data_IF_644686489138
#
_entry.id   IF_644686489138
#
_cell.length_a   1.000
_cell.length_b   1.000
_cell.length_c   1.000
_cell.angle_alpha   90.00
_cell.angle_beta   90.00
_cell.angle_gamma   90.00
#
_symmetry.space_group_name_H-M   'P 1'
#
loop_
_entity.id
_entity.type
_entity.pdbx_description
1 polymer ?
#
# COMPACT_ATOMS: atom_id res chain seq x y z
N UNK A 1 -32.97 14.11 19.61
CA UNK A 1 -32.23 12.91 20.21
C UNK A 1 -31.52 12.08 18.84
N UNK A 2 -30.48 11.87 18.74
CA UNK A 2 -29.85 11.52 18.27
C UNK A 2 -28.26 11.60 18.57
N UNK A 3 -27.71 11.47 20.22
CA UNK A 3 -25.69 11.82 20.09
C UNK A 3 -25.54 10.52 20.00
N UNK A 4 -24.88 10.40 18.54
CA UNK A 4 -24.08 9.59 18.71
C UNK A 4 -22.63 9.59 18.74
N UNK A 5 -22.23 8.45 19.80
CA UNK A 5 -20.83 8.34 20.47
C UNK A 5 -19.70 8.80 19.17
N UNK A 6 -18.65 9.15 19.76
CA UNK A 6 -17.23 8.87 18.81
C UNK A 6 -16.61 7.30 19.44
N UNK A 7 -17.51 6.33 18.41
CA UNK A 7 -17.28 4.75 18.54
C UNK A 7 -16.15 4.61 17.43
N UNK A 8 -15.76 5.48 16.29
CA UNK A 8 -14.67 5.04 15.60
C UNK A 8 -13.08 4.57 16.54
N UNK A 9 -12.45 5.75 17.24
CA UNK A 9 -11.14 5.48 17.84
C UNK A 9 -10.61 4.80 18.43
N UNK A 10 -11.56 3.42 19.20
CA UNK A 10 -11.41 2.84 19.80
C UNK A 10 -11.65 1.58 19.08
N UNK A 11 -11.81 1.51 17.69
CA UNK A 11 -11.90 0.08 16.90
C UNK A 11 -10.62 -0.05 16.08
N UNK A 12 -9.92 1.49 15.75
CA UNK A 12 -8.53 1.51 15.14
C UNK A 12 -7.63 0.68 16.25
N UNK A 13 -7.80 0.90 17.20
CA UNK A 13 -6.70 0.86 18.56
C UNK A 13 -6.58 -1.10 18.80
N UNK A 14 -7.20 -1.00 18.69
CA UNK A 14 -7.49 -3.04 18.66
C UNK A 14 -7.44 -3.60 17.11
N UNK A 15 -7.36 -3.16 16.28
CA UNK A 15 -7.50 -3.72 15.52
C UNK A 15 -6.19 -3.56 14.59
N UNK A 16 -5.06 -2.49 15.03
CA UNK A 16 -3.72 -1.97 14.59
C UNK A 16 -3.17 -3.60 15.18
N UNK A 17 -3.28 -4.25 16.16
CA UNK A 17 -2.19 -4.77 17.13
C UNK A 17 -2.41 -6.29 16.44
N UNK A 18 -4.05 -6.47 16.44
CA UNK A 18 -4.42 -7.62 15.96
C UNK A 18 -3.98 -8.19 14.40
N UNK A 19 -3.74 -7.06 13.49
CA UNK A 19 -3.45 -7.20 12.14
C UNK A 19 -1.53 -7.63 12.48
N UNK A 20 -1.20 -6.83 13.31
CA UNK A 20 0.24 -6.95 12.96
C UNK A 20 0.90 -8.46 13.23
N UNK A 21 0.09 -8.56 14.75
CA UNK A 21 0.62 -10.21 14.75
C UNK A 21 -0.09 -11.26 14.22
N UNK A 22 -1.04 -10.94 13.45
CA UNK A 22 -1.31 -12.13 12.35
C UNK A 22 -0.39 -12.15 11.38
N UNK A 23 0.16 -11.46 10.64
CA UNK A 23 1.09 -11.17 9.61
C UNK A 23 2.41 -11.47 10.17
N UNK A 24 2.47 -11.23 11.42
CA UNK A 24 3.81 -11.95 11.98
C UNK A 24 3.96 -13.22 12.37
N UNK A 25 3.08 -13.85 12.58
CA UNK A 25 2.80 -15.20 12.79
C UNK A 25 2.73 -15.96 11.36
N UNK A 26 1.90 -15.25 10.39
CA UNK A 26 2.48 -15.97 9.19
C UNK A 26 3.62 -16.37 8.44
N UNK A 27 3.65 -15.14 8.46
CA UNK A 27 5.20 -14.83 8.14
C UNK A 27 7.00 -14.76 8.75
N UNK A 28 6.93 -15.73 10.13
CA UNK A 28 7.97 -15.86 10.93
C UNK A 28 9.47 -15.17 10.99
N UNK A 29 9.88 -15.03 9.74
CA UNK A 29 11.08 -14.72 8.98
C UNK A 29 10.88 -14.11 7.65
N UNK A 30 11.97 -13.32 7.19
CA UNK A 30 12.05 -12.48 5.89
C UNK A 30 11.59 -13.78 4.98
N UNK A 31 11.36 -13.04 3.93
CA UNK A 31 11.53 -13.83 2.62
C UNK A 31 12.73 -14.27 2.45
N UNK A 32 12.82 -16.16 2.65
CA UNK A 32 14.22 -16.82 1.78
C UNK A 32 14.51 -16.31 0.03
N UNK A 33 15.60 -16.12 -0.28
CA UNK A 33 15.41 -15.93 -1.94
C UNK A 33 14.36 -17.15 -2.65
N UNK A 34 14.62 -18.23 -2.23
CA UNK A 34 13.94 -18.94 -3.63
C UNK A 34 11.96 -19.22 -3.16
N UNK A 35 11.87 -18.56 -1.70
CA UNK A 35 10.29 -18.90 -1.57
C UNK A 35 9.81 -17.77 -2.61
N UNK A 36 8.30 -18.12 -3.23
CA UNK A 36 7.71 -17.37 -3.60
C UNK A 36 7.07 -16.24 -3.27
N UNK A 37 7.18 -15.10 -3.66
CA UNK A 37 6.74 -13.74 -3.16
C UNK A 37 4.94 -13.98 -2.91
N UNK A 38 4.53 -13.03 -1.79
CA UNK A 38 3.17 -13.49 -1.65
C UNK A 38 2.30 -12.49 -2.61
N UNK A 39 2.62 -11.37 -3.02
CA UNK A 39 2.05 -11.06 -4.06
C UNK A 39 2.47 -10.77 -5.81
N UNK A 40 2.21 -11.13 -7.03
CA UNK A 40 2.76 -11.00 -8.24
C UNK A 40 3.58 -9.20 -8.45
N UNK A 41 4.85 -9.65 -8.92
CA UNK A 41 5.19 -8.60 -9.64
C UNK A 41 5.29 -8.16 -10.57
N UNK A 42 4.52 -6.92 -10.35
CA UNK A 42 4.41 -5.91 -11.03
C UNK A 42 6.18 -5.56 -12.70
N UNK A 43 5.47 -6.39 -13.73
CA UNK A 43 6.89 -6.56 -14.85
C UNK A 43 7.77 -7.22 -14.79
N UNK A 44 8.75 -7.13 -15.55
CA UNK A 44 10.13 -7.67 -15.10
C UNK A 44 11.33 -6.31 -14.59
N UNK A 45 11.19 -5.20 -15.17
CA UNK A 45 11.55 -3.94 -14.62
C UNK A 45 10.72 -3.13 -14.78
N UNK A 46 11.58 -2.30 -13.29
CA UNK A 46 10.91 -0.49 -13.43
C UNK A 46 12.13 0.55 -13.67
N UNK A 47 11.77 1.41 -14.26
CA UNK A 47 12.36 2.93 -14.10
C UNK A 47 12.48 3.61 -12.58
N UNK A 48 13.60 4.04 -12.25
CA UNK A 48 13.84 4.82 -10.88
C UNK A 48 12.57 5.55 -10.65
N UNK A 49 11.81 6.66 -11.89
CA UNK A 49 10.77 7.40 -11.67
C UNK A 49 8.81 6.41 -11.32
N UNK A 50 9.02 5.27 -11.87
CA UNK A 50 8.12 4.26 -11.52
C UNK A 50 7.79 3.87 -10.39
N UNK A 51 9.53 3.38 -10.23
CA UNK A 51 9.57 2.52 -8.58
C UNK A 51 8.69 2.73 -7.27
N UNK A 52 8.51 4.43 -6.88
CA UNK A 52 7.72 4.46 -5.75
C UNK A 52 6.47 4.21 -6.38
N UNK A 53 5.56 4.69 -6.99
CA UNK A 53 4.46 4.62 -7.35
C UNK A 53 4.00 2.93 -7.52
N UNK A 54 4.60 2.11 -8.62
CA UNK A 54 4.55 1.17 -8.25
C UNK A 54 4.52 -0.15 -7.26
N UNK A 55 5.94 0.24 -6.28
CA UNK A 55 5.65 -0.32 -4.58
C UNK A 55 5.21 0.15 -4.10
N UNK A 56 4.73 1.71 -3.93
CA UNK A 56 3.55 1.76 -2.90
C UNK A 56 2.14 0.84 -3.51
N UNK A 57 1.63 0.58 -4.64
CA UNK A 57 0.44 -0.04 -5.30
C UNK A 57 0.61 -1.41 -4.97
N UNK A 58 1.96 -2.21 -5.15
CA UNK A 58 1.97 -3.48 -4.37
C UNK A 58 2.06 -3.63 -2.77
N UNK A 59 2.72 -2.38 -2.18
CA UNK A 59 2.72 -2.76 -0.79
C UNK A 59 0.73 -2.42 -0.55
N UNK A 60 0.23 -1.23 -1.15
CA UNK A 60 -1.15 -0.91 -0.64
C UNK A 60 -2.02 -2.38 -1.02
N UNK A 61 -1.99 -2.80 -2.09
CA UNK A 61 -2.41 -4.04 -2.70
C UNK A 61 -2.49 -5.34 -1.77
N UNK A 62 -1.59 -5.78 -1.60
CA UNK A 62 -1.13 -6.80 -0.31
C UNK A 62 -1.85 -6.00 1.00
N UNK A 63 -1.45 -5.21 1.25
CA UNK A 63 -2.03 -5.08 3.00
C UNK A 63 -4.18 -4.43 2.91
N UNK A 64 -4.13 -4.07 1.76
CA UNK A 64 -5.49 -4.10 1.54
C UNK A 64 -6.26 -5.19 0.80
N UNK A 65 -5.47 -6.34 0.36
CA UNK A 65 -6.31 -7.42 -0.06
C UNK A 65 -6.80 -8.42 1.12
N UNK A 66 -7.91 -8.57 1.22
CA UNK A 66 -8.40 -10.41 1.66
C UNK A 66 -7.77 -11.46 0.64
N UNK A 67 -6.52 -11.69 1.13
CA UNK A 67 -5.69 -13.11 0.59
C UNK A 67 -7.02 -13.62 -0.86
N UNK A 68 -7.57 -14.02 -2.01
CA UNK A 68 -8.26 -14.54 -2.43
C UNK A 68 -7.23 -15.75 -2.93
N UNK A 69 -7.48 -17.05 -2.91
CA UNK A 69 -6.84 -18.28 -3.14
C UNK A 69 -6.42 -17.98 -4.61
N UNK A 70 -5.61 -17.66 -5.46
CA UNK A 70 -5.29 -17.87 -6.51
C UNK A 70 -4.58 -19.50 -6.37
N UNK A 71 -5.40 -20.48 -6.47
CA UNK A 71 -5.84 -21.62 -6.81
C UNK A 71 -6.48 -22.17 -7.85
N UNK A 72 -5.24 -21.54 -9.09
CA UNK A 72 -5.68 -22.65 -10.42
C UNK A 72 -5.86 -23.82 -10.15
N UNK A 73 -7.37 -24.17 -10.25
CA UNK A 73 -8.28 -25.11 -10.52
C UNK A 73 -8.21 -25.62 -12.24
N UNK A 74 -6.77 -26.21 -12.62
CA UNK A 74 -6.23 -26.95 -13.56
C UNK A 74 -7.81 -28.18 -13.60
N UNK A 75 -8.82 -28.01 -14.15
CA UNK A 75 -9.41 -29.12 -14.16
C UNK A 75 -8.50 -30.38 -15.28
N UNK A 76 -8.11 -31.16 -13.94
CA UNK A 76 -7.29 -31.97 -14.61
C UNK A 76 -8.46 -33.32 -15.04
N UNK A 77 -8.86 -33.65 -16.01
CA UNK A 77 -9.80 -34.46 -16.26
C UNK A 77 -9.42 -36.10 -15.94
N UNK A 78 -10.73 -36.55 -15.06
CA UNK A 78 -10.68 -37.68 -15.11
C UNK A 78 -10.26 -38.92 -15.07
N UNK A 79 -9.25 -39.17 -15.38
CA UNK A 79 -8.71 -40.87 -15.49
C UNK A 79 -8.17 -41.49 -14.44
N UNK A 80 -8.45 -43.08 -14.63
CA UNK A 80 -8.17 -44.07 -13.16
C UNK A 80 -7.10 -43.65 -12.63
N UNK A 81 -6.94 -43.96 -11.03
CA UNK A 81 -6.08 -44.45 -10.33
C UNK A 81 -5.33 -45.81 -10.63
N UNK A 82 -3.79 -45.36 -10.21
CA UNK A 82 -3.41 -47.04 -9.66
C UNK A 82 -2.82 -46.45 -8.14
N UNK A 83 -3.31 -47.73 -7.22
CA UNK A 83 -2.69 -47.84 -5.83
C UNK A 83 -1.26 -48.18 -6.13
N UNK A 84 -0.38 -47.23 -5.03
CA UNK A 84 0.82 -47.94 -3.98
C UNK A 84 1.60 -46.88 -3.39
N UNK A 85 1.59 -46.57 -2.08
CA UNK A 85 2.93 -46.72 -1.73
C UNK A 85 3.75 -45.68 -1.49
N UNK A 86 3.88 -45.56 0.24
CA UNK A 86 4.94 -44.50 1.35
C UNK A 86 5.30 -43.42 1.39
N UNK A 87 4.91 -42.82 2.16
CA UNK A 87 5.74 -42.22 3.20
C UNK A 87 6.71 -40.96 3.07
N UNK A 88 6.06 -39.70 3.37
CA UNK A 88 6.85 -38.50 3.63
C UNK A 88 6.05 -37.40 3.74
N UNK A 89 6.37 -36.87 4.81
CA UNK A 89 6.05 -35.73 5.51
C UNK A 89 5.64 -34.83 4.34
N UNK A 90 4.26 -34.59 3.68
CA UNK A 90 3.86 -33.81 3.06
C UNK A 90 3.94 -32.23 3.93
N UNK A 91 4.76 -32.16 3.44
CA UNK A 91 4.39 -30.33 3.90
C UNK A 91 3.34 -29.64 3.43
N UNK A 92 1.61 -29.79 3.94
CA UNK A 92 0.98 -29.13 3.84
C UNK A 92 1.16 -27.80 4.32
N UNK A 93 1.56 -26.83 3.30
CA UNK A 93 1.66 -25.32 3.22
C UNK A 93 0.30 -24.87 3.89
N UNK A 94 0.21 -24.96 5.37
CA UNK A 94 -1.36 -24.29 5.30
C UNK A 94 -1.50 -23.06 5.32
N UNK A 95 -1.97 -22.90 4.42
CA UNK A 95 -2.61 -21.81 3.87
C UNK A 95 -2.66 -20.62 4.63
N UNK A 96 -2.11 -19.33 4.88
CA UNK A 96 -2.23 -18.10 5.68
C UNK A 96 -3.48 -17.81 5.21
N UNK A 97 -4.23 -17.61 6.50
CA UNK A 97 -5.66 -16.97 6.32
C UNK A 97 -5.76 -15.49 7.27
N UNK A 98 -5.47 -14.84 5.89
CA UNK A 98 -5.84 -13.59 5.92
C UNK A 98 -7.37 -13.03 5.45
N UNK A 99 -7.91 -13.52 6.67
CA UNK A 99 -9.12 -13.13 7.10
C UNK A 99 -9.83 -11.53 7.28
N UNK A 100 -8.59 -10.48 7.48
CA UNK A 100 -9.21 -9.66 7.68
C UNK A 100 -7.74 -8.32 6.86
N UNK A 101 -8.79 -7.45 5.85
CA UNK A 101 -7.56 -5.97 5.67
C UNK A 101 -7.30 -5.54 6.59
N UNK A 102 -6.02 -4.87 6.64
CA UNK A 102 -5.56 -3.51 7.26
C UNK A 102 -6.94 -2.78 7.39
N UNK A 103 -6.88 -2.12 8.15
CA UNK A 103 -7.31 -0.78 8.50
C UNK A 103 -6.76 0.05 7.56
N UNK A 104 -7.36 1.05 6.95
CA UNK A 104 -6.75 2.03 5.92
C UNK A 104 -5.45 3.12 6.32
N UNK A 105 -5.76 3.45 7.52
CA UNK A 105 -4.71 4.38 8.13
C UNK A 105 -3.42 3.58 8.34
N UNK A 106 -3.74 2.51 9.04
CA UNK A 106 -2.75 1.45 8.92
C UNK A 106 -1.54 0.78 7.89
N UNK A 107 -2.69 0.72 6.67
CA UNK A 107 -2.19 -0.17 5.62
C UNK A 107 -0.98 1.30 4.97
N UNK A 108 -1.67 2.29 4.43
CA UNK A 108 -1.48 3.33 4.07
C UNK A 108 -0.08 3.94 4.85
N UNK A 109 0.16 3.87 6.33
CA UNK A 109 1.72 4.17 7.17
C UNK A 109 2.39 3.00 6.90
N UNK A 110 1.87 1.44 6.46
CA UNK A 110 3.13 0.65 6.74
C UNK A 110 3.43 0.98 5.36
N UNK A 111 3.21 0.92 4.07
CA UNK A 111 3.48 0.74 2.64
C UNK A 111 4.11 2.51 2.90
N UNK A 112 4.18 3.25 3.02
CA UNK A 112 5.03 4.88 3.17
C UNK A 112 5.99 4.25 4.04
N UNK A 113 6.13 3.77 4.84
CA UNK A 113 6.99 3.17 5.88
C UNK A 113 8.08 2.43 4.92
N UNK A 114 7.57 1.34 4.74
CA UNK A 114 8.17 0.39 4.02
C UNK A 114 9.03 1.01 2.45
N UNK A 115 8.13 1.56 1.63
CA UNK A 115 8.43 2.29 0.55
C UNK A 115 9.64 3.28 0.49
N UNK A 116 9.40 4.33 1.60
CA UNK A 116 10.34 5.13 1.84
C UNK A 116 11.57 4.57 2.53
N UNK A 117 11.90 3.82 3.44
CA UNK A 117 12.69 2.96 4.10
C UNK A 117 13.70 2.09 2.51
N UNK A 118 12.93 1.99 1.79
CA UNK A 118 13.46 1.04 0.73
C UNK A 118 14.23 1.84 -0.27
N UNK A 119 13.78 3.38 -0.36
CA UNK A 119 13.93 4.34 -1.65
C UNK A 119 14.88 5.02 -0.83
N UNK A 120 15.27 5.30 0.22
CA UNK A 120 16.13 5.82 1.09
C UNK A 120 17.51 4.69 1.01
N UNK A 121 17.38 3.62 1.08
CA UNK A 121 18.85 2.90 0.72
C UNK A 121 19.63 2.56 -1.31
N UNK A 122 20.31 2.27 -0.78
CA UNK A 122 20.77 2.06 -2.21
C UNK A 122 20.73 1.00 -2.96
N UNK A 123 20.04 1.95 -3.99
CA UNK A 123 19.38 1.01 -4.77
C UNK A 123 20.16 0.50 -6.31
N UNK A 124 21.96 0.54 -6.04
CA UNK A 124 23.08 -0.12 -6.91
C UNK A 124 22.62 -1.46 -7.30
N UNK A 125 22.18 -2.09 -6.25
CA UNK A 125 22.08 -4.03 -6.23
C UNK A 125 20.75 -4.41 -6.88
N UNK A 126 19.91 -3.06 -7.30
CA UNK A 126 19.00 -3.53 -7.96
C UNK A 126 18.92 -2.83 -9.61
N UNK A 127 19.70 -2.11 -9.63
CA UNK A 127 20.23 -1.95 -11.41
C UNK A 127 20.66 -3.05 -12.37
N UNK A 128 19.68 -3.25 -13.44
CA UNK A 128 20.02 -4.43 -14.14
C UNK A 128 21.03 -3.07 -15.59
N UNK A 129 22.11 -3.77 -15.87
CA UNK A 129 22.54 -3.45 -16.71
C UNK A 129 21.25 -3.03 -18.44
N UNK A 130 21.88 -2.08 -18.97
CA UNK A 130 21.09 -2.55 -20.27
C UNK A 130 21.15 -3.97 -20.89
N UNK A 131 20.88 -5.01 -21.17
CA UNK A 131 20.83 -5.80 -22.40
C UNK A 131 21.43 -5.22 -23.57
N UNK A 132 22.87 -5.44 -23.88
CA UNK A 132 23.17 -4.24 -25.10
C UNK A 132 22.19 -5.10 -26.44
N UNK A 133 20.81 -4.48 -26.84
CA UNK A 133 20.86 -4.76 -28.09
C UNK A 133 21.87 -4.77 -29.37
N UNK A 134 22.33 -6.30 -29.71
CA UNK A 134 22.93 -5.97 -31.06
C UNK A 134 22.82 -5.75 -31.38
N UNK A 135 23.95 -4.40 -31.88
CA UNK A 135 23.65 -3.65 -32.80
C UNK A 135 23.64 -4.49 -34.22
N UNK A 136 22.27 -4.83 -34.77
CA UNK A 136 22.11 -4.95 -36.25
C UNK A 136 21.99 -3.50 -36.86
N UNK A 137 22.76 -3.39 -37.20
CA UNK A 137 22.95 -1.59 -37.94
C UNK A 137 21.55 -1.17 -39.03
N UNK A 138 21.70 0.00 -39.06
CA UNK A 138 21.14 0.94 -40.05
C UNK A 138 21.17 2.01 -39.93
N UNK A 139 21.81 3.44 -40.31
CA UNK A 139 22.02 4.26 -40.57
C UNK A 139 21.11 5.06 -40.49
N UNK A 140 20.93 6.03 -39.68
CA UNK A 140 20.52 7.41 -39.43
C UNK A 140 19.27 8.24 -39.36
N UNK A 141 18.80 8.37 -37.09
CA UNK A 141 18.86 10.06 -37.28
C UNK A 141 19.01 10.10 -36.29
N UNK A 142 19.54 11.70 -35.91
CA UNK A 142 19.56 12.61 -34.82
C UNK A 142 19.63 11.65 -33.38
N UNK A 143 20.47 11.86 -33.16
CA UNK A 143 20.49 10.83 -31.37
C UNK A 143 20.16 12.33 -30.45
N UNK A 144 18.94 12.02 -30.08
CA UNK A 144 18.22 12.63 -28.92
C UNK A 144 18.86 11.90 -27.84
N UNK A 145 19.96 12.62 -26.84
CA UNK A 145 20.41 12.53 -26.05
C UNK A 145 19.31 12.20 -24.68
N UNK A 146 18.77 11.20 -24.87
CA UNK A 146 17.54 10.22 -23.76
C UNK A 146 19.07 10.07 -23.13
N UNK A 147 19.19 10.38 -21.69
CA UNK A 147 19.65 10.22 -20.66
C UNK A 147 19.47 8.33 -19.99
N UNK A 148 20.74 7.70 -20.24
CA UNK A 148 20.62 6.09 -20.21
C UNK A 148 19.09 5.85 -18.58
N UNK A 149 18.03 5.75 -19.38
CA UNK A 149 16.84 5.08 -18.51
C UNK A 149 17.46 4.46 -17.23
N UNK A 150 17.65 4.38 -16.15
CA UNK A 150 18.09 3.39 -14.92
C UNK A 150 16.75 2.17 -14.87
N UNK A 151 17.57 0.67 -15.18
CA UNK A 151 16.84 -0.03 -15.15
C UNK A 151 17.00 -0.96 -13.48
N UNK A 152 15.62 -0.82 -13.33
CA UNK A 152 15.68 -1.85 -11.86
C UNK A 152 15.35 -3.28 -12.18
N UNK A 153 15.83 -4.01 -11.04
CA UNK A 153 15.00 -5.48 -10.99
C UNK A 153 13.37 -5.13 -9.87
N UNK A 154 12.25 -5.36 -11.12
CA UNK A 154 11.30 -5.19 -10.48
C UNK A 154 10.85 -6.42 -8.92
N UNK A 155 11.83 -7.93 -9.40
CA UNK A 155 11.39 -8.59 -8.27
C UNK A 155 12.54 -8.38 -7.25
N UNK A 156 13.62 -7.89 -7.56
CA UNK A 156 14.59 -7.78 -6.30
C UNK A 156 13.66 -6.84 -5.32
N UNK A 157 13.13 -5.46 -6.19
CA UNK A 157 12.74 -4.74 -5.11
C UNK A 157 11.36 -4.93 -4.92
N UNK A 158 10.84 -5.69 -5.49
CA UNK A 158 9.34 -6.03 -4.89
C UNK A 158 9.45 -7.46 -3.56
N UNK A 159 10.55 -7.64 -3.43
CA UNK A 159 11.08 -8.58 -2.35
C UNK A 159 11.28 -8.25 -1.13
N UNK A 160 12.38 -7.29 -1.48
CA UNK A 160 13.59 -6.17 -0.19
C UNK A 160 11.99 -5.42 0.40
N UNK A 161 11.01 -4.81 -0.80
CA UNK A 161 9.67 -4.58 -0.05
C UNK A 161 9.32 -5.02 1.18
N UNK A 162 8.94 -6.62 0.31
CA UNK A 162 8.09 -7.24 1.70
C UNK A 162 9.15 -7.28 3.21
N UNK A 163 10.58 -7.13 2.68
CA UNK A 163 11.49 -7.46 4.10
C UNK A 163 11.33 -6.49 4.44
N UNK A 164 11.29 -4.83 3.99
CA UNK A 164 11.11 -3.71 4.81
C UNK A 164 10.18 -3.76 5.47
N UNK A 165 8.66 -4.01 5.10
CA UNK A 165 7.02 -4.20 5.13
C UNK A 165 7.14 -5.06 6.72
N UNK A 166 7.97 -6.27 6.76
CA UNK A 166 8.31 -7.60 7.27
C UNK A 166 9.00 -6.55 8.95
N UNK A 167 9.50 -6.03 8.73
CA UNK A 167 10.21 -5.04 9.65
C UNK A 167 10.12 -4.07 10.37
N UNK A 168 9.18 -3.32 9.69
CA UNK A 168 7.92 -2.25 10.12
C UNK A 168 7.14 -3.02 11.34
N UNK A 169 6.26 -3.80 10.41
CA UNK A 169 5.47 -4.58 11.66
C UNK A 169 5.55 -5.24 12.78
N UNK A 170 6.90 -5.96 12.70
CA UNK A 170 7.64 -6.15 13.90
C UNK A 170 8.12 -5.39 14.73
N UNK A 171 8.72 -3.86 14.55
CA UNK A 171 8.64 -3.14 14.94
C UNK A 171 7.34 -2.13 15.49
N UNK A 172 6.30 -2.23 15.04
CA UNK A 172 5.50 -1.73 15.11
C UNK A 172 4.49 -2.31 16.45
N UNK A 173 4.21 -3.64 16.41
CA UNK A 173 3.72 -4.36 17.00
C UNK A 173 4.51 -3.91 18.78
N UNK A 174 5.59 -3.79 19.24
CA UNK A 174 6.02 -3.08 20.18
C UNK A 174 6.06 -2.00 20.22
N UNK A 175 6.10 -1.17 19.25
CA UNK A 175 5.52 0.58 19.80
C UNK A 175 4.91 0.99 18.14
N UNK A 176 3.43 1.18 18.68
CA UNK A 176 2.34 1.96 17.44
C UNK A 176 2.87 3.41 16.78
N UNK A 177 3.14 3.73 16.29
CA UNK A 177 3.87 4.84 15.91
C UNK A 177 2.92 6.15 16.13
N UNK A 178 3.26 6.93 16.45
CA UNK A 178 2.48 8.38 16.63
C UNK A 178 1.52 8.66 15.34
N UNK A 179 2.01 8.72 14.09
CA UNK A 179 2.04 9.30 12.82
C UNK A 179 0.15 8.27 12.62
N UNK A 180 -0.22 7.16 13.32
CA UNK A 180 -1.52 6.45 13.42
C UNK A 180 -2.25 7.26 14.34
N UNK A 181 -1.91 8.18 15.27
CA UNK A 181 -2.92 9.08 15.80
C UNK A 181 -3.55 10.13 15.01
N UNK A 182 -2.90 10.76 14.01
CA UNK A 182 -2.67 11.34 13.30
C UNK A 182 -4.31 12.09 12.79
N UNK A 183 -4.96 13.28 13.19
CA UNK A 183 -6.48 13.61 12.86
C UNK A 183 -5.94 14.43 11.77
N UNK A 184 -6.99 15.04 10.50
CA UNK A 184 -7.19 15.62 9.80
C UNK A 184 -8.71 16.51 9.87
N UNK A 185 -8.19 17.79 9.11
CA UNK A 185 -9.35 18.96 9.09
C UNK A 185 -9.75 18.91 7.96
N UNK A 186 -10.88 19.25 7.19
CA UNK A 186 -10.70 19.18 6.06
C UNK A 186 -12.34 20.25 5.68
N UNK A 187 -12.67 20.86 4.33
CA UNK A 187 -13.41 21.19 4.03
C UNK A 187 -13.17 21.11 2.14
N UNK A 188 -14.81 20.67 1.94
CA UNK A 188 -15.07 20.37 0.60
C UNK A 188 -16.13 21.77 0.21
N UNK A 189 -15.65 22.07 -1.34
CA UNK A 189 -16.45 23.01 -2.10
C UNK A 189 -16.98 22.39 -3.28
N UNK A 190 -18.11 22.04 -3.68
CA UNK A 190 -18.73 21.98 -5.07
C UNK A 190 -19.42 22.49 -5.27
N UNK A 191 -19.67 22.92 -6.43
CA UNK A 191 -19.67 23.86 -7.64
C UNK A 191 -20.87 22.76 -8.95
N UNK A 192 -22.16 23.23 -8.51
CA UNK A 192 -23.06 22.83 -9.87
C UNK A 192 -24.28 23.26 -9.94
N UNK A 193 -23.71 23.78 -11.43
CA UNK A 193 -24.27 25.33 -12.04
C UNK A 193 -23.98 26.18 -11.18
N UNK A 194 -25.54 27.14 -10.50
CA UNK A 194 -24.96 28.28 -10.11
C UNK A 194 -24.82 28.27 -8.70
N UNK A 195 -25.19 26.65 -8.52
CA UNK A 195 -24.93 26.77 -6.58
C UNK A 195 -23.61 26.30 -6.23
N UNK A 196 -23.39 27.12 -5.04
CA UNK A 196 -22.34 26.45 -4.54
C UNK A 196 -22.17 25.60 -2.96
N UNK A 197 -22.15 24.18 -3.12
CA UNK A 197 -22.31 23.78 -1.64
C UNK A 197 -20.57 23.73 -0.77
N UNK A 198 -21.03 23.76 0.54
CA UNK A 198 -19.44 23.83 1.26
C UNK A 198 -19.89 22.84 2.31
N UNK A 199 -18.66 22.07 2.54
CA UNK A 199 -18.61 20.93 3.86
C UNK A 199 -17.60 21.51 4.80
N UNK A 200 -17.45 20.98 6.03
CA UNK A 200 -16.07 21.36 6.58
C UNK A 200 -15.98 20.60 7.56
N UNK A 201 -14.93 19.89 8.48
CA UNK A 201 -14.59 19.28 9.13
C UNK A 201 -13.31 19.50 10.00
N UNK A 202 -13.78 20.49 11.17
CA UNK A 202 -12.50 21.17 12.05
C UNK A 202 -12.12 22.73 11.64
N UNK A 203 -11.52 22.64 11.66
CA UNK A 203 -11.25 24.70 11.66
C UNK A 203 -10.39 25.05 10.43
N UNK A 204 -10.19 24.37 9.44
CA UNK A 204 -10.13 24.52 8.32
C UNK A 204 -11.21 25.52 7.55
N UNK A 205 -10.78 26.70 6.50
CA UNK A 205 -11.88 27.36 6.63
C UNK A 205 -12.13 27.80 4.96
N UNK A 206 -13.22 28.39 4.28
CA UNK A 206 -13.37 28.89 3.27
C UNK A 206 -14.18 30.28 3.53
N UNK A 207 -13.46 31.07 2.42
CA UNK A 207 -14.05 32.52 2.03
C UNK A 207 -14.51 32.16 0.79
N UNK A 208 -15.97 32.58 0.11
CA UNK A 208 -16.23 33.20 -0.62
C UNK A 208 -16.05 34.93 -1.26
N UNK A 209 -15.72 35.35 -2.09
CA UNK A 209 -15.50 36.72 -2.57
C UNK A 209 -16.42 36.69 -3.59
N UNK A 210 -17.55 37.66 -3.38
CA UNK A 210 -18.32 38.35 -4.36
C UNK A 210 -18.76 39.83 -5.08
N UNK A 211 -18.35 40.11 -5.66
CA UNK A 211 -18.05 41.77 -6.10
C UNK A 211 -17.05 42.51 -5.21
N UNK A 212 -16.13 42.03 -4.85
CA UNK A 212 -14.74 42.14 -4.06
C UNK A 212 -15.65 42.24 -2.57
N UNK A 213 -17.05 41.56 -2.23
CA UNK A 213 -17.13 41.64 -0.82
C UNK A 213 -16.63 40.18 -0.52
N UNK A 214 -16.13 39.82 1.06
CA UNK A 214 -16.20 38.48 1.03
C UNK A 214 -17.30 38.42 2.12
N UNK A 215 -17.75 36.75 1.59
CA UNK A 215 -19.07 36.35 2.28
C UNK A 215 -18.18 35.41 2.85
N UNK A 216 -18.93 35.16 4.19
CA UNK A 216 -18.91 34.13 5.54
C UNK A 216 -19.47 32.66 5.04
N UNK A 217 -19.14 31.71 4.65
CA UNK A 217 -19.22 30.42 3.98
C UNK A 217 -19.59 29.73 4.96
N UNK A 218 -18.79 29.53 6.03
CA UNK A 218 -18.73 28.42 7.62
C UNK A 218 -18.23 29.31 8.86
N UNK A 219 -18.37 28.38 9.52
CA UNK A 219 -17.97 28.28 10.87
C UNK A 219 -17.06 27.53 11.64
N UNK A 220 -15.61 27.87 11.71
CA UNK A 220 -14.97 26.97 12.41
C UNK A 220 -15.29 26.19 13.40
N UNK A 221 -14.86 24.76 13.50
CA UNK A 221 -15.25 24.22 14.49
C UNK A 221 -14.03 24.33 15.68
N UNK A 222 -14.11 24.92 16.67
CA UNK A 222 -13.29 25.36 18.12
C UNK A 222 -13.61 24.75 19.21
N UNK A 223 -12.80 24.23 19.96
CA UNK A 223 -12.87 23.70 21.40
C UNK A 223 -13.85 25.20 22.51
N UNK A 224 -13.35 25.92 22.21
CA UNK A 224 -13.66 27.40 23.03
C UNK A 224 -15.35 27.62 22.83
N UNK A 225 -15.73 26.72 21.68
CA UNK A 225 -17.11 27.21 21.31
C UNK A 225 -18.44 26.80 21.67
N UNK A 226 -19.14 27.34 22.77
CA UNK A 226 -20.52 27.49 23.25
C UNK A 226 -21.45 27.00 22.21
N UNK A 227 -21.74 25.66 22.02
CA UNK A 227 -22.61 25.33 21.39
C UNK A 227 -23.87 25.69 21.59
N UNK A 228 -24.88 26.91 21.66
CA UNK A 228 -26.39 26.62 22.22
C UNK A 228 -26.74 26.25 21.06
N UNK A 229 -27.85 25.27 21.51
CA UNK A 229 -29.08 24.13 21.16
C UNK A 229 -30.16 25.02 20.50
#
# INVERSE_FOLDING_TARGET
MASGAPQQNGQTAEETPGFLDTLLRDFPAPLSPESPLPWKVPGLVLTLEEAEGELAEVAMGFLSSRFRRSGSRSRVSAGPVPLAVAGGPQLEIRSPVFARSAPPPLAACLAHEAVSQLLQSDLSEFRKLPEQEEEDGDRGDRAEEKAPVTLLDAAGLARSLFDRLWQACGQWQQQVPARLQSGTTGVCALITGNTLHVAWLGDSQVLLVRQGQAVKLMEPHRPERQWVP
#
